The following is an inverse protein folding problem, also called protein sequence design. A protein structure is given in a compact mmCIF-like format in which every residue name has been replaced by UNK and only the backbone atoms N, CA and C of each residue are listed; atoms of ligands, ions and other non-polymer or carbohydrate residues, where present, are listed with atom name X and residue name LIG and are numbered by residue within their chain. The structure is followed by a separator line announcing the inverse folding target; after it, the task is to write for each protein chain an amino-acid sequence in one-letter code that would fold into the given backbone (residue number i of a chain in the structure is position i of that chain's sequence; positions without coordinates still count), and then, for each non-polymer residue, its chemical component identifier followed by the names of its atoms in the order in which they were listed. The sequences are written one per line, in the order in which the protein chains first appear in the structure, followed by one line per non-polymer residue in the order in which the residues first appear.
data_IF_754678652069
#
_entry.id   IF_754678652069
#
_cell.length_a   1.000
_cell.length_b   1.000
_cell.length_c   1.000
_cell.angle_alpha   90.00
_cell.angle_beta   90.00
_cell.angle_gamma   90.00
#
_symmetry.space_group_name_H-M   'P 1'
#
loop_
_entity.id
_entity.type
_entity.pdbx_description
1 polymer ?
#
# COMPACT_ATOMS: atom_id res chain seq x y z
N UNK A 1 21.11 12.35 -0.55
CA UNK A 1 21.22 11.75 0.85
C UNK A 1 20.96 10.39 0.09
N UNK A 2 21.74 9.65 0.26
CA UNK A 2 21.18 8.01 -0.03
C UNK A 2 20.26 7.61 0.99
N UNK A 3 19.37 6.49 0.08
CA UNK A 3 18.07 5.94 0.67
C UNK A 3 19.05 5.21 1.82
N UNK A 4 18.40 4.93 2.92
CA UNK A 4 18.68 3.67 3.94
C UNK A 4 18.15 2.35 3.87
N UNK A 5 18.29 1.65 4.52
CA UNK A 5 17.44 0.14 4.00
C UNK A 5 16.63 0.34 4.12
N UNK A 6 15.69 1.17 5.35
CA UNK A 6 14.30 1.00 5.18
C UNK A 6 13.60 1.73 4.16
N UNK A 7 14.32 2.84 3.26
CA UNK A 7 13.65 3.29 2.54
C UNK A 7 13.85 2.22 0.61
N UNK A 8 14.86 1.26 0.92
CA UNK A 8 15.03 0.82 -0.20
C UNK A 8 14.28 -0.69 0.11
N UNK A 9 13.41 -0.96 1.48
CA UNK A 9 12.82 -1.66 1.41
C UNK A 9 11.42 -1.70 1.12
N UNK A 10 10.92 -0.27 1.55
CA UNK A 10 9.77 0.42 1.15
C UNK A 10 9.80 0.41 -0.11
N UNK A 11 10.95 0.67 -0.80
CA UNK A 11 10.87 0.99 -2.13
C UNK A 11 10.28 -0.48 -2.95
N UNK A 12 10.84 -1.26 -2.24
CA UNK A 12 10.61 -2.81 -2.99
C UNK A 12 9.48 -3.22 -2.86
N UNK A 13 8.83 -3.03 -1.21
CA UNK A 13 7.56 -3.75 -1.22
C UNK A 13 6.70 -3.11 -1.60
N UNK A 14 6.56 -1.70 -2.67
CA UNK A 14 5.72 -1.23 -3.34
C UNK A 14 5.71 -0.85 -4.47
N UNK A 15 7.00 -1.89 -5.08
CA UNK A 15 7.11 -2.02 -6.58
C UNK A 15 6.59 -3.14 -6.72
N UNK A 16 6.74 -4.58 -5.51
CA UNK A 16 6.42 -5.67 -5.47
C UNK A 16 4.41 -6.04 -5.47
N UNK A 17 3.78 -4.69 -4.79
CA UNK A 17 2.46 -4.84 -4.33
C UNK A 17 1.74 -3.94 -5.40
N UNK A 18 2.83 -3.14 -6.06
CA UNK A 18 1.91 -2.00 -7.18
C UNK A 18 1.95 -2.71 -8.48
N UNK A 19 2.99 -3.82 -9.06
CA UNK A 19 2.98 -4.71 -10.12
C UNK A 19 2.02 -5.69 -10.10
N UNK A 20 1.07 -6.30 -8.64
CA UNK A 20 0.11 -7.19 -8.37
C UNK A 20 -0.78 -6.45 -9.00
N UNK A 21 -1.09 -5.39 -8.74
CA UNK A 21 -2.17 -4.76 -9.44
C UNK A 21 -2.32 -4.90 -10.75
N UNK A 22 -1.35 -5.15 -11.67
CA UNK A 22 -1.13 -5.60 -12.91
C UNK A 22 -1.33 -7.06 -12.99
N UNK A 23 -0.78 -7.70 -12.34
CA UNK A 23 -0.93 -9.26 -12.69
C UNK A 23 -1.96 -9.91 -12.22
N UNK A 24 -2.28 -9.68 -11.02
CA UNK A 24 -4.10 -9.96 -10.70
C UNK A 24 -4.84 -8.89 -10.22
N UNK A 25 -5.32 -8.24 -11.24
CA UNK A 25 -6.08 -7.06 -11.32
C UNK A 25 -7.53 -7.43 -11.03
N UNK A 26 -8.19 -8.89 -11.21
CA UNK A 26 -9.44 -9.08 -11.08
C UNK A 26 -10.01 -9.83 -9.61
N UNK A 27 -8.52 -10.06 -8.48
CA UNK A 27 -8.48 -9.60 -7.31
C UNK A 27 -8.70 -8.65 -6.55
N UNK A 28 -8.43 -7.91 -7.22
CA UNK A 28 -8.42 -6.17 -6.84
C UNK A 28 -9.89 -5.76 -7.02
N UNK A 29 -10.10 -5.63 -7.88
CA UNK A 29 -11.83 -5.32 -8.23
C UNK A 29 -12.79 -6.20 -7.43
N UNK A 30 -12.77 -7.34 -7.23
CA UNK A 30 -13.74 -8.46 -6.66
C UNK A 30 -13.83 -7.46 -5.80
N UNK A 31 -12.72 -6.90 -4.67
CA UNK A 31 -12.36 -6.48 -3.04
C UNK A 31 -13.76 -5.00 -3.04
N UNK A 32 -13.51 -4.62 -4.31
CA UNK A 32 -13.92 -3.45 -3.60
C UNK A 32 -15.69 -3.15 -4.76
N UNK A 33 -16.48 -1.97 -3.76
CA UNK A 33 -17.58 -2.08 -3.81
C UNK A 33 -18.10 -1.83 -4.62
N UNK A 34 -19.39 -2.18 -5.52
CA UNK A 34 -19.97 -2.65 -6.89
C UNK A 34 -20.54 -0.94 -7.32
N UNK A 35 -20.46 0.07 -6.28
CA UNK A 35 -20.94 1.24 -6.60
C UNK A 35 -20.03 1.88 -6.90
N UNK A 36 -18.94 1.78 -6.84
CA UNK A 36 -17.54 2.39 -7.62
C UNK A 36 -17.55 2.39 -9.20
N UNK A 37 -17.37 3.38 -9.65
CA UNK A 37 -17.11 3.48 -11.23
C UNK A 37 -16.05 3.04 -11.44
N UNK A 38 -15.61 2.34 -12.82
CA UNK A 38 -14.16 2.51 -13.15
C UNK A 38 -13.01 1.60 -11.91
N UNK A 39 -13.86 0.13 -11.92
CA UNK A 39 -13.12 -0.68 -10.94
C UNK A 39 -12.10 -1.01 -11.13
N UNK A 40 -11.99 -0.92 -12.25
CA UNK A 40 -10.36 -1.89 -12.92
C UNK A 40 -9.93 -0.54 -13.58
N UNK A 41 -10.27 0.62 -13.78
CA UNK A 41 -8.96 1.43 -14.31
C UNK A 41 -8.72 1.81 -13.17
N UNK A 42 -9.18 1.69 -11.87
CA UNK A 42 -8.85 2.29 -10.69
C UNK A 42 -7.50 1.71 -9.96
N UNK A 43 -7.84 0.27 -10.21
CA UNK A 43 -6.84 -0.74 -9.57
C UNK A 43 -5.72 -0.36 -10.32
N UNK A 44 -5.49 -0.45 -11.91
CA UNK A 44 -4.39 0.24 -12.61
C UNK A 44 -3.87 1.02 -12.13
N UNK A 45 -4.60 2.67 -11.92
CA UNK A 45 -4.02 3.57 -11.42
C UNK A 45 -3.63 3.56 -10.34
N UNK A 46 -4.02 3.08 -8.92
CA UNK A 46 -3.46 2.95 -7.99
C UNK A 46 -2.41 1.77 -7.54
N UNK A 47 -1.86 1.02 -9.02
CA UNK A 47 -0.55 0.55 -9.13
C UNK A 47 0.26 1.51 -9.94
N UNK A 48 -0.31 1.85 -10.66
CA UNK A 48 0.82 2.82 -11.30
C UNK A 48 1.33 4.24 -10.00
N UNK A 49 0.44 4.68 -9.24
CA UNK A 49 0.81 5.37 -8.61
C UNK A 49 1.77 4.87 -7.18
N UNK A 50 1.79 3.67 -6.82
CA UNK A 50 2.45 3.12 -5.98
C UNK A 50 3.92 2.69 -6.24
N UNK A 51 3.93 2.06 -7.81
CA UNK A 51 4.99 1.88 -8.33
C UNK A 51 6.31 3.23 -8.60
N UNK A 52 4.70 4.43 -8.98
CA UNK A 52 5.72 5.82 -9.08
C UNK A 52 6.07 6.28 -7.67
N UNK A 53 5.49 6.43 -6.62
CA UNK A 53 5.78 6.50 -5.03
C UNK A 53 7.16 5.73 -4.73
N UNK A 54 7.05 4.44 -5.13
CA UNK A 54 8.26 3.20 -4.44
C UNK A 54 9.42 3.86 -5.16
N UNK A 55 9.33 4.37 -7.27
CA UNK A 55 10.63 4.94 -7.30
C UNK A 55 11.06 6.14 -6.56
N UNK A 56 9.65 7.08 -6.37
CA UNK A 56 10.04 8.47 -6.13
C UNK A 56 10.40 8.18 -4.71
N UNK A 57 10.50 7.37 -3.85
CA UNK A 57 11.10 7.59 -2.92
C UNK A 57 12.68 7.20 -2.42
N UNK A 58 13.41 6.73 -3.89
CA UNK A 58 14.71 6.77 -3.72
C UNK A 58 15.35 7.68 -4.24
N UNK A 59 14.80 9.17 -4.60
CA UNK A 59 14.96 10.24 -4.62
C UNK A 59 14.56 11.41 -3.70
N UNK A 60 16.10 11.80 -3.05
CA UNK A 60 15.86 12.46 -1.82
C UNK A 60 14.88 13.86 -1.61
N UNK A 61 14.65 14.44 -2.93
CA UNK A 61 13.90 15.52 -3.31
C UNK A 61 12.69 15.10 -3.45
N UNK A 62 12.36 14.04 -3.71
CA UNK A 62 10.81 13.48 -3.78
C UNK A 62 10.34 12.94 -2.75
N UNK A 63 11.35 12.12 -1.71
CA UNK A 63 10.85 11.03 -1.02
C UNK A 63 9.98 11.69 -0.10
N UNK A 64 9.86 12.69 0.86
CA UNK A 64 8.77 12.99 1.81
C UNK A 64 7.65 12.96 1.05
N UNK A 65 7.48 13.85 -0.21
CA UNK A 65 6.34 13.69 -1.31
C UNK A 65 5.90 12.29 -1.58
N UNK A 66 6.66 11.28 -1.89
CA UNK A 66 6.42 10.45 -2.28
C UNK A 66 5.82 9.06 -0.91
N UNK A 67 6.47 10.02 0.41
CA UNK A 67 6.10 8.62 1.70
C UNK A 67 4.36 9.52 1.76
N UNK A 68 4.18 10.95 1.58
CA UNK A 68 2.88 11.15 1.93
C UNK A 68 1.77 10.68 0.68
N UNK A 69 2.30 11.12 -0.43
CA UNK A 69 1.24 9.96 -1.12
C UNK A 69 1.10 8.49 -0.82
N UNK A 70 2.33 7.73 -0.84
CA UNK A 70 1.81 6.15 -0.43
C UNK A 70 1.25 6.03 1.23
N UNK A 71 1.88 6.65 1.89
CA UNK A 71 0.85 6.93 3.33
C UNK A 71 -0.68 7.40 2.70
N UNK A 72 -0.95 8.26 2.23
CA UNK A 72 -2.38 8.46 2.04
C UNK A 72 -3.33 7.38 1.19
N UNK A 73 -2.51 7.12 0.02
CA UNK A 73 -2.90 5.63 -0.41
C UNK A 73 -3.15 4.62 0.41
N UNK A 74 -2.20 3.94 1.35
CA UNK A 74 -2.48 2.95 2.06
C UNK A 74 -3.58 3.50 2.82
N UNK A 75 -4.07 4.41 3.48
CA UNK A 75 -5.35 4.68 4.34
C UNK A 75 -6.91 4.99 3.21
N UNK A 76 -6.31 5.27 1.60
CA UNK A 76 -7.47 4.88 0.75
C UNK A 76 -8.24 4.03 0.59
N UNK A 77 -6.96 2.77 0.50
CA UNK A 77 -6.99 1.67 0.52
C UNK A 77 -7.48 0.66 1.54
N UNK A 78 -7.48 1.05 2.67
CA UNK A 78 -8.04 0.62 3.89
C UNK A 78 -9.11 0.11 3.96
N UNK A 79 -10.18 0.93 3.66
CA UNK A 79 -11.69 0.39 3.35
C UNK A 79 -12.14 -1.17 2.45
N UNK A 80 -11.21 -0.95 1.16
CA UNK A 80 -11.27 -2.34 0.46
C UNK A 80 -10.45 -3.23 1.13
N UNK A 81 -9.58 -3.40 2.49
CA UNK A 81 -8.95 -4.24 2.65
C UNK A 81 -10.15 -5.02 4.18
N UNK A 82 -10.98 -3.89 4.45
CA UNK A 82 -12.04 -4.67 5.58
C UNK A 82 -12.99 -5.42 4.77
N UNK A 83 -13.40 -5.01 3.52
CA UNK A 83 -14.32 -4.94 2.44
C UNK A 83 -13.50 -6.82 2.01
N UNK A 84 -12.51 -6.89 1.99
CA UNK A 84 -11.89 -8.13 1.61
C UNK A 84 -12.33 -9.11 2.42
N UNK A 85 -12.46 -8.66 3.85
CA UNK A 85 -12.37 -9.11 5.27
C UNK A 85 -13.82 -9.72 5.08
N UNK A 86 -14.88 -9.03 5.22
CA UNK A 86 -16.09 -8.65 5.28
C UNK A 86 -16.90 -9.89 4.21
N UNK A 87 -16.00 -9.69 2.68
CA UNK A 87 -16.29 -11.07 1.87
C UNK A 87 -15.90 -12.21 1.98
N UNK A 88 -14.91 -12.72 2.81
CA UNK A 88 -14.32 -13.48 3.21
C UNK A 88 -15.16 -14.00 4.23
N UNK A 89 -16.10 -13.86 4.73
CA UNK A 89 -16.73 -14.47 6.15
C UNK A 89 -18.14 -14.28 5.35
N UNK A 90 -18.27 -13.84 4.33
CA UNK A 90 -19.81 -14.19 3.99
C UNK A 90 -19.52 -15.21 3.35
N UNK A 91 -18.35 -15.68 2.53
CA UNK A 91 -18.36 -16.58 1.33
C UNK A 91 -17.75 -17.76 1.71
N UNK A 92 -17.87 -17.77 3.13
CA UNK A 92 -17.39 -18.97 4.13
C UNK A 92 -16.17 -19.36 3.41
N UNK A 93 -14.61 -18.27 3.57
CA UNK A 93 -13.82 -18.43 3.14
C UNK A 93 -12.65 -19.81 4.44
N UNK A 94 -12.06 -20.32 4.12
CA UNK A 94 -11.14 -21.33 5.06
C UNK A 94 -10.99 -19.98 6.33
N UNK A 95 -11.11 -20.89 7.54
CA UNK A 95 -10.03 -20.13 8.95
C UNK A 95 -8.95 -19.53 8.74
N UNK A 96 -7.90 -20.42 7.94
CA UNK A 96 -6.56 -19.82 7.41
C UNK A 96 -7.18 -18.17 6.71
N UNK A 97 -7.34 -18.10 5.55
CA UNK A 97 -8.00 -17.42 4.97
C UNK A 97 -8.27 -16.24 5.83
N UNK A 98 -9.62 -16.36 6.35
CA UNK A 98 -9.72 -15.16 7.49
C UNK A 98 -8.70 -14.71 8.46
N UNK A 99 -7.96 -15.54 8.73
CA UNK A 99 -6.98 -15.34 9.97
C UNK A 99 -5.82 -13.96 8.99
N UNK A 100 -5.40 -14.23 7.95
CA UNK A 100 -4.60 -13.68 7.16
C UNK A 100 -5.33 -12.43 7.03
N UNK A 101 -6.35 -12.40 6.79
CA UNK A 101 -6.90 -11.23 6.38
C UNK A 101 -7.23 -10.35 7.64
N UNK A 102 -7.73 -10.79 8.74
CA UNK A 102 -7.58 -10.38 9.76
C UNK A 102 -5.95 -9.16 10.71
N UNK A 103 -4.92 -10.72 9.91
CA UNK A 103 -3.89 -9.72 10.31
C UNK A 103 -2.95 -8.98 9.64
N UNK A 104 -3.56 -8.52 8.33
CA UNK A 104 -3.31 -7.70 7.44
C UNK A 104 -4.04 -6.38 7.88
N UNK A 105 -4.97 -6.13 8.69
CA UNK A 105 -5.72 -4.96 9.05
C UNK A 105 -4.82 -4.47 10.61
N UNK A 106 -4.01 -4.28 10.99
CA UNK A 106 -3.24 -3.92 11.52
C UNK A 106 -1.98 -4.00 11.50
N UNK A 107 -1.57 -4.66 10.10
CA UNK A 107 -0.28 -4.36 9.02
C UNK A 107 -0.10 -3.01 8.28
N UNK A 108 -1.65 -2.65 7.82
CA UNK A 108 -1.70 -1.57 7.34
C UNK A 108 -1.24 -0.46 7.92
N UNK A 109 -1.92 0.29 9.28
CA UNK A 109 -1.01 1.39 10.52
C UNK A 109 -0.36 0.97 10.52
N UNK A 110 0.64 -0.29 10.99
CA UNK A 110 2.18 -0.48 11.09
C UNK A 110 3.07 0.21 9.76
N UNK A 111 2.41 0.03 8.53
CA UNK A 111 3.10 0.05 7.38
C UNK A 111 3.09 1.63 6.98
N UNK A 112 1.61 2.36 7.30
CA UNK A 112 1.40 3.68 7.29
C UNK A 112 2.79 4.38 7.93
N UNK A 113 3.02 3.78 9.48
CA UNK A 113 3.75 4.77 10.20
C UNK A 113 5.17 4.30 10.38
N UNK A 114 6.10 3.14 9.14
CA UNK A 114 7.07 3.31 8.86
C UNK A 114 7.20 3.75 7.63
N UNK A 115 6.61 4.16 6.69
CA UNK A 115 6.72 5.01 5.31
C UNK A 115 6.63 6.32 6.63
N UNK A 116 5.93 6.91 7.26
CA UNK A 116 6.15 8.03 7.90
C UNK A 116 7.46 8.23 8.61
N UNK A 117 7.79 7.58 9.31
CA UNK A 117 9.27 7.34 10.22
C UNK A 117 10.45 7.47 8.76
N UNK A 118 10.43 7.02 8.21
CA UNK A 118 11.28 6.42 7.20
C UNK A 118 11.68 7.58 6.21
N UNK A 119 10.38 8.15 5.49
CA UNK A 119 10.37 9.09 4.59
C UNK A 119 9.80 10.40 4.98
N UNK A 120 8.54 10.91 5.71
CA UNK A 120 8.21 12.25 6.32
C UNK A 120 9.51 12.64 7.32
N UNK A 121 9.13 11.87 8.24
CA UNK A 121 10.17 12.20 9.35
C UNK A 121 10.98 11.46 10.10
N UNK A 122 12.55 11.05 9.00
CA UNK A 122 13.67 10.37 9.11
C UNK A 122 13.95 11.10 10.73
N UNK A 123 14.24 9.69 11.61
CA UNK A 123 15.36 10.19 13.10
C UNK A 123 16.37 10.67 12.99
N UNK A 124 17.09 10.87 11.78
CA UNK A 124 17.78 12.13 11.41
C UNK A 124 17.91 12.40 10.31
N UNK A 125 17.23 13.71 10.77
CA UNK A 125 17.20 14.84 10.27
C UNK A 125 18.41 15.83 10.72
N UNK A 126 19.14 16.01 11.73
CA UNK A 126 20.54 16.08 11.86
C UNK A 126 21.49 15.71 10.97
N UNK A 127 21.49 15.70 9.80
CA UNK A 127 22.39 15.39 8.76
C UNK A 127 23.76 15.46 9.25
N UNK A 128 24.24 15.46 10.57
CA UNK A 128 25.79 15.61 10.73
C UNK A 128 26.49 14.68 9.71
#
# INVERSE_FOLDING_TARGET
MRPNRNIYLLSLLFVVTGAMHFVIPDSYTRIMPHWIPGRVALVYVTGVMEIAGALALLHPRLRRLAGACLAALLVAVFPANIQMLINAITDGASSLQIALLWARLPLQPLLIYWVFKAAIHPPYASGS
#
